data_IF_535865511253
#
_entry.id   IF_535865511253
#
_cell.length_a   1.000
_cell.length_b   1.000
_cell.length_c   1.000
_cell.angle_alpha   90.00
_cell.angle_beta   90.00
_cell.angle_gamma   90.00
#
_symmetry.space_group_name_H-M   'P 1'
#
loop_
_entity.id
_entity.type
_entity.pdbx_description
1 polymer ?
#
# COMPACT_ATOMS: atom_id res chain seq x y z
N UNK A 1 12.75 18.00 -2.52
CA UNK A 1 13.26 17.68 -4.07
C UNK A 1 11.95 17.79 -4.77
N UNK A 2 12.20 18.36 -6.49
CA UNK A 2 11.18 18.28 -7.14
C UNK A 2 11.38 17.44 -8.34
N UNK A 3 11.05 16.49 -9.06
CA UNK A 3 10.53 15.66 -10.35
C UNK A 3 10.06 16.35 -11.36
N UNK A 4 10.55 16.15 -12.45
CA UNK A 4 9.69 16.93 -14.12
C UNK A 4 8.43 15.68 -13.57
N UNK A 5 6.86 16.08 -14.00
CA UNK A 5 6.29 16.03 -14.90
C UNK A 5 6.27 15.14 -16.31
N UNK A 6 6.49 13.57 -16.09
CA UNK A 6 6.32 12.60 -17.29
C UNK A 6 5.39 11.68 -16.86
N UNK A 7 5.50 10.96 -18.41
CA UNK A 7 4.29 10.05 -18.90
C UNK A 7 2.77 10.69 -18.54
N UNK A 8 2.18 9.24 -18.09
CA UNK A 8 0.65 9.56 -18.27
C UNK A 8 -0.16 9.85 -16.84
N UNK A 9 -1.10 10.46 -16.52
CA UNK A 9 -1.87 10.04 -15.38
C UNK A 9 -3.39 9.40 -15.96
N UNK A 10 -3.91 8.43 -14.89
CA UNK A 10 -5.00 8.10 -14.82
C UNK A 10 -5.81 8.32 -13.58
N UNK A 11 -6.96 8.55 -13.91
CA UNK A 11 -7.86 9.25 -12.25
C UNK A 11 -9.05 8.44 -12.46
N UNK A 12 -9.49 7.96 -11.19
CA UNK A 12 -10.90 7.62 -10.85
C UNK A 12 -11.21 8.68 -9.70
N UNK A 13 -12.66 8.39 -9.69
CA UNK A 13 -12.78 9.22 -7.92
C UNK A 13 -14.30 8.53 -7.66
N UNK A 14 -14.06 8.06 -6.45
CA UNK A 14 -15.33 7.66 -5.57
C UNK A 14 -16.12 8.78 -5.51
N UNK A 15 -17.58 8.33 -5.34
CA UNK A 15 -18.38 7.51 -5.69
C UNK A 15 -18.45 7.15 -7.59
N UNK A 16 -18.00 8.11 -8.07
CA UNK A 16 -18.63 8.12 -9.31
C UNK A 16 -17.96 7.44 -10.44
N UNK A 17 -16.71 6.91 -9.69
CA UNK A 17 -16.04 5.93 -11.04
C UNK A 17 -15.85 4.78 -10.07
N UNK A 18 -14.83 3.78 -10.39
CA UNK A 18 -14.41 2.82 -9.85
C UNK A 18 -12.91 2.61 -9.78
N UNK A 19 -12.49 3.13 -8.64
CA UNK A 19 -11.50 3.38 -8.12
C UNK A 19 -10.57 1.50 -7.82
N UNK A 20 -11.18 0.89 -7.60
CA UNK A 20 -11.13 -0.31 -7.10
C UNK A 20 -10.74 -1.43 -8.56
N UNK A 21 -11.66 -0.88 -9.73
CA UNK A 21 -11.35 -1.95 -10.61
C UNK A 21 -10.66 -1.06 -11.61
N UNK A 22 -9.68 -0.11 -11.73
CA UNK A 22 -8.87 0.87 -12.03
C UNK A 22 -7.59 0.32 -11.31
N UNK A 23 -7.33 -0.17 -10.02
CA UNK A 23 -6.71 -0.57 -9.34
C UNK A 23 -6.34 -2.23 -9.54
N UNK A 24 -7.38 -2.79 -9.62
CA UNK A 24 -7.33 -3.81 -9.89
C UNK A 24 -6.77 -4.10 -11.10
N UNK A 25 -6.94 -3.53 -12.21
CA UNK A 25 -6.60 -3.51 -14.01
C UNK A 25 -5.12 -3.25 -13.62
N UNK A 26 -4.83 -2.39 -13.23
CA UNK A 26 -3.09 -1.96 -13.07
C UNK A 26 -2.21 -3.27 -12.11
N UNK A 27 -2.51 -4.00 -11.41
CA UNK A 27 -2.24 -5.36 -10.36
C UNK A 27 -2.22 -6.30 -11.65
N UNK A 28 -3.15 -6.42 -12.51
CA UNK A 28 -3.38 -7.56 -13.65
C UNK A 28 -2.15 -7.25 -14.71
N UNK A 29 -1.94 -6.04 -15.06
CA UNK A 29 -0.10 -5.64 -16.13
C UNK A 29 0.71 -5.74 -15.10
N UNK A 30 1.08 -5.98 -13.99
CA UNK A 30 2.38 -6.00 -13.55
C UNK A 30 2.99 -7.09 -13.47
N UNK A 31 4.27 -7.32 -14.26
CA UNK A 31 5.10 -8.47 -14.53
C UNK A 31 6.31 -8.69 -13.79
N UNK A 32 7.00 -7.67 -13.19
CA UNK A 32 8.13 -8.40 -12.69
C UNK A 32 7.31 -8.05 -10.80
N UNK A 33 7.54 -7.28 -10.38
CA UNK A 33 6.75 -6.55 -8.74
C UNK A 33 6.28 -5.97 -8.20
N UNK A 34 5.48 -6.37 -7.37
CA UNK A 34 4.39 -4.97 -6.56
C UNK A 34 4.87 -4.92 -4.99
N UNK A 35 4.89 -3.72 -4.80
CA UNK A 35 5.21 -3.35 -3.73
C UNK A 35 4.09 -2.34 -3.03
N UNK A 36 3.32 -2.88 -2.14
CA UNK A 36 2.08 -2.44 -1.44
C UNK A 36 2.54 -1.79 -0.26
N UNK A 37 1.88 -0.64 0.12
CA UNK A 37 1.75 0.39 1.53
C UNK A 37 0.57 0.80 1.57
N UNK A 38 0.22 0.02 2.91
CA UNK A 38 -1.33 0.84 2.74
C UNK A 38 -1.96 0.81 4.79
N UNK A 39 -2.43 1.88 4.70
CA UNK A 39 -2.87 2.14 6.28
C UNK A 39 -4.33 1.48 6.15
N UNK A 40 -5.60 1.49 5.77
CA UNK A 40 -6.32 0.41 6.06
C UNK A 40 -6.30 -0.55 4.65
N UNK A 41 -6.28 -2.07 4.96
CA UNK A 41 -6.40 -3.26 3.44
C UNK A 41 -7.84 -4.11 4.14
N UNK A 42 -8.74 -3.99 3.63
CA UNK A 42 -9.89 -5.29 4.02
C UNK A 42 -10.50 -5.64 2.46
N UNK A 43 -10.51 -4.63 1.45
CA UNK A 43 -10.58 -5.56 0.28
C UNK A 43 -10.08 -7.11 -0.44
N UNK A 44 -11.18 -7.53 -0.35
CA UNK A 44 -11.12 -8.70 -0.75
C UNK A 44 -10.52 -8.83 -2.24
N UNK A 45 -11.19 -8.20 -3.04
CA UNK A 45 -11.21 -7.89 -4.58
C UNK A 45 -9.69 -7.64 -4.67
N UNK A 46 -8.97 -6.64 -4.27
CA UNK A 46 -7.63 -6.10 -4.30
C UNK A 46 -6.88 -7.13 -3.78
N UNK A 47 -7.16 -7.41 -2.87
CA UNK A 47 -5.94 -8.67 -2.43
C UNK A 47 -5.96 -10.16 -3.34
N UNK A 48 -7.21 -10.54 -3.81
CA UNK A 48 -7.30 -11.81 -4.68
C UNK A 48 -6.63 -11.22 -6.08
N UNK A 49 -6.50 -10.25 -6.45
CA UNK A 49 -5.92 -9.76 -7.57
C UNK A 49 -4.36 -9.70 -7.49
N UNK A 50 -4.08 -9.12 -5.58
CA UNK A 50 -2.16 -9.44 -5.66
C UNK A 50 -1.85 -10.89 -5.72
N UNK A 51 -2.90 -11.91 -5.14
CA UNK A 51 -2.28 -13.37 -5.19
C UNK A 51 -2.80 -13.39 -6.33
N UNK A 52 -3.31 -13.24 -7.33
CA UNK A 52 -3.58 -13.55 -8.75
C UNK A 52 -2.56 -13.39 -9.18
N UNK A 53 -1.98 -11.95 -9.19
CA UNK A 53 -0.34 -11.71 -9.64
C UNK A 53 0.80 -12.68 -8.76
N UNK A 54 0.66 -12.84 -7.63
CA UNK A 54 1.57 -13.64 -6.83
C UNK A 54 1.38 -15.21 -7.77
N UNK A 55 0.60 -15.82 -8.06
CA UNK A 55 0.87 -17.03 -8.58
C UNK A 55 1.14 -16.69 -10.07
N UNK A 56 1.16 -15.71 -10.78
CA UNK A 56 1.59 -15.89 -12.19
C UNK A 56 3.17 -15.54 -12.31
N UNK A 57 3.87 -15.36 -10.89
CA UNK A 57 5.42 -15.47 -10.43
C UNK A 57 5.54 -14.13 -10.16
N UNK A 58 5.03 -12.81 -10.35
CA UNK A 58 4.91 -11.46 -9.91
C UNK A 58 5.42 -11.29 -8.27
N UNK A 59 6.63 -10.65 -8.32
CA UNK A 59 7.00 -10.87 -6.49
C UNK A 59 6.20 -9.70 -6.13
N UNK A 60 5.31 -10.02 -5.43
CA UNK A 60 4.29 -9.27 -4.36
C UNK A 60 5.27 -9.31 -3.28
N UNK A 61 5.45 -7.68 -2.19
CA UNK A 61 4.92 -7.43 -1.31
C UNK A 61 4.54 -6.67 -0.45
N UNK A 62 4.37 -6.46 1.06
CA UNK A 62 2.90 -6.16 1.58
C UNK A 62 3.29 -5.15 2.81
N UNK A 63 3.35 -4.18 2.82
CA UNK A 63 3.58 -3.31 4.06
C UNK A 63 1.75 -2.50 4.70
N UNK A 64 2.22 -2.78 6.23
CA UNK A 64 0.45 -2.13 6.65
C UNK A 64 0.69 -1.55 7.83
N UNK A 65 -0.06 -0.43 8.15
CA UNK A 65 -0.22 -0.67 9.19
C UNK A 65 -0.60 -1.41 10.29
N UNK A 66 0.31 -1.14 10.97
CA UNK A 66 -0.03 -2.45 12.06
C UNK A 66 -1.34 -2.78 13.14
N UNK A 67 -2.14 -1.00 13.56
CA UNK A 67 -2.83 -0.89 14.34
C UNK A 67 -4.20 -0.99 13.92
N UNK A 68 -4.36 -0.50 12.14
CA UNK A 68 -5.52 -0.20 11.91
C UNK A 68 -5.57 -1.70 10.70
N UNK A 69 -4.91 -2.66 10.17
CA UNK A 69 -4.85 -4.42 9.94
C UNK A 69 -4.80 -5.58 10.83
N UNK A 70 -5.33 -5.19 11.78
CA UNK A 70 -5.70 -6.07 13.24
C UNK A 70 -6.36 -7.09 12.45
N UNK A 71 -6.22 -8.64 12.86
CA UNK A 71 -7.41 -9.60 12.52
C UNK A 71 -8.88 -9.21 12.89
N UNK A 72 -9.81 -9.09 11.76
CA UNK A 72 -11.25 -8.96 11.90
C UNK A 72 -11.97 -10.06 10.98
N UNK A 73 -13.17 -10.04 10.74
CA UNK A 73 -13.76 -10.60 9.62
C UNK A 73 -13.95 -10.33 8.29
N UNK A 74 -13.41 -8.74 8.43
CA UNK A 74 -12.91 -8.23 7.00
C UNK A 74 -11.10 -8.46 6.81
N UNK A 75 -10.50 -8.67 7.37
CA UNK A 75 -9.11 -8.42 7.38
C UNK A 75 -8.54 -9.49 6.06
N UNK A 76 -7.72 -8.95 5.65
CA UNK A 76 -7.02 -10.04 4.17
C UNK A 76 -5.55 -10.40 4.55
N UNK A 77 -5.11 -10.10 6.13
CA UNK A 77 -4.18 -11.13 6.13
C UNK A 77 -3.65 -12.46 5.89
N UNK A 78 -4.95 -12.91 6.76
CA UNK A 78 -4.52 -14.80 6.70
C UNK A 78 -4.97 -14.77 4.78
N UNK A 79 -5.50 -14.42 4.04
CA UNK A 79 -5.77 -15.05 2.55
C UNK A 79 -4.05 -14.61 2.23
N UNK A 80 -3.31 -12.91 2.31
CA UNK A 80 -2.36 -12.59 2.08
C UNK A 80 -0.96 -13.64 2.33
N UNK A 81 -0.99 -14.14 4.06
CA UNK A 81 -0.05 -14.94 4.36
C UNK A 81 -0.23 -16.48 3.82
N UNK A 82 -1.23 -16.88 3.74
CA UNK A 82 -1.93 -18.46 3.16
C UNK A 82 -0.94 -18.30 2.00
N UNK A 83 -1.43 -17.30 0.72
CA UNK A 83 -0.69 -17.44 -0.41
C UNK A 83 0.42 -17.30 -0.53
N UNK A 84 1.56 -17.05 0.65
CA UNK A 84 2.81 -16.75 0.70
C UNK A 84 3.25 -15.52 0.49
N UNK A 85 2.60 -14.88 0.17
CA UNK A 85 2.59 -13.34 0.32
C UNK A 85 3.74 -13.21 1.26
N UNK A 86 4.80 -12.02 1.50
CA UNK A 86 5.41 -11.60 2.63
C UNK A 86 4.80 -10.40 2.91
N UNK A 87 4.93 -10.16 3.81
CA UNK A 87 4.09 -8.88 4.91
C UNK A 87 4.65 -8.32 5.94
N UNK A 88 4.67 -7.18 6.07
CA UNK A 88 5.15 -6.65 7.15
C UNK A 88 4.22 -5.64 7.74
N UNK A 89 4.20 -5.00 8.97
CA UNK A 89 3.77 -4.40 9.71
C UNK A 89 4.28 -3.18 10.05
N UNK A 90 3.91 -1.24 10.16
CA UNK A 90 4.67 -0.56 10.25
C UNK A 90 4.29 -0.17 12.10
N UNK A 91 5.33 -0.08 12.74
CA UNK A 91 4.73 -0.09 14.50
C UNK A 91 5.03 1.17 15.15
N UNK A 92 6.35 1.94 14.04
CA UNK A 92 6.78 3.04 14.80
C UNK A 92 5.86 4.03 14.40
N UNK A 93 5.00 4.84 14.00
CA UNK A 93 4.42 5.73 13.35
C UNK A 93 3.10 5.78 13.70
N UNK A 94 2.39 6.85 15.07
CA UNK A 94 0.98 7.05 15.53
C UNK A 94 0.14 6.40 13.95
N UNK A 95 0.39 6.45 12.72
CA UNK A 95 -0.32 6.21 12.15
C UNK A 95 0.33 6.19 10.47
N UNK A 96 0.59 4.72 9.88
CA UNK A 96 1.47 4.83 8.37
C UNK A 96 0.23 5.24 7.51
N UNK A 97 -0.22 6.84 7.26
CA UNK A 97 -1.21 6.36 6.50
C UNK A 97 -1.05 6.52 5.22
N UNK A 98 -0.22 5.76 4.77
CA UNK A 98 -0.18 5.83 2.92
C UNK A 98 -0.71 4.75 2.26
N UNK A 99 -1.64 5.15 1.04
CA UNK A 99 -2.12 4.13 0.22
C UNK A 99 -1.34 4.37 -1.41
N UNK A 100 -0.70 3.44 -1.41
CA UNK A 100 0.43 3.73 -2.31
C UNK A 100 0.66 1.98 -2.38
N UNK A 101 0.38 1.74 -3.89
CA UNK A 101 1.20 0.82 -4.53
C UNK A 101 2.06 1.25 -6.25
N UNK A 102 3.41 -0.02 -6.13
CA UNK A 102 4.31 0.65 -7.02
C UNK A 102 4.42 -0.89 -7.94
N UNK A 103 4.14 -0.84 -9.02
CA UNK A 103 4.08 -1.63 -10.27
C UNK A 103 5.29 -1.34 -10.39
N UNK A 104 6.68 -2.60 -11.19
CA UNK A 104 7.69 -3.23 -11.96
C UNK A 104 8.68 -1.90 -11.31
N UNK A 105 8.73 -1.95 -10.06
CA UNK A 105 9.77 -0.61 -9.65
C UNK A 105 11.56 -0.75 -10.25
N UNK A 106 11.78 -1.60 -10.94
CA UNK A 106 12.56 -2.31 -11.79
C UNK A 106 12.58 -1.91 -13.05
N UNK A 107 12.01 -2.09 -13.69
CA UNK A 107 11.34 -1.91 -14.86
C UNK A 107 11.45 -0.16 -15.28
N UNK A 108 12.19 0.35 -16.29
CA UNK A 108 12.44 1.01 -16.90
C UNK A 108 11.31 1.99 -17.64
N UNK A 109 10.52 1.21 -18.60
CA UNK A 109 9.12 0.96 -19.31
C UNK A 109 7.91 0.92 -17.99
N UNK A 110 7.41 0.05 -17.66
CA UNK A 110 6.49 -0.68 -17.13
C UNK A 110 6.27 -0.05 -15.60
N UNK A 111 7.20 0.73 -15.21
CA UNK A 111 6.95 0.90 -13.81
C UNK A 111 5.92 2.08 -13.06
N UNK A 112 5.13 1.95 -12.48
CA UNK A 112 4.33 2.86 -12.11
C UNK A 112 3.69 2.91 -10.96
N UNK A 113 3.65 4.17 -10.18
CA UNK A 113 2.87 4.51 -8.98
C UNK A 113 1.45 5.06 -8.75
N UNK A 114 0.48 4.00 -8.09
CA UNK A 114 -0.18 3.92 -7.70
C UNK A 114 -0.74 4.98 -6.14
N UNK A 115 -1.58 6.05 -6.02
CA UNK A 115 -1.61 6.77 -5.11
C UNK A 115 -2.65 7.37 -4.99
N UNK A 116 -3.22 7.92 -4.15
CA UNK A 116 -4.38 9.13 -3.39
C UNK A 116 -4.97 8.98 -1.84
N UNK A 117 -6.04 9.48 -2.01
CA UNK A 117 -6.79 9.41 -0.69
C UNK A 117 -7.23 7.67 -0.42
N UNK A 118 -7.65 7.05 -1.44
CA UNK A 118 -8.65 5.53 -1.39
C UNK A 118 -8.11 4.45 -0.72
N UNK A 119 -8.24 4.77 0.55
CA UNK A 119 -8.04 3.15 1.63
C UNK A 119 -8.22 2.08 0.79
N UNK A 120 -7.71 0.85 1.08
CA UNK A 120 -8.05 -0.60 -0.21
C UNK A 120 -9.29 -1.13 0.89
N UNK A 121 -10.40 -0.69 0.57
CA UNK A 121 -11.69 -0.58 1.68
C UNK A 121 -12.56 -0.58 0.96
N UNK A 122 -14.06 -1.56 1.43
CA UNK A 122 -15.35 -1.27 0.60
C UNK A 122 -15.75 0.07 1.22
N UNK A 123 -15.60 0.50 2.34
CA UNK A 123 -16.31 2.21 2.54
C UNK A 123 -15.67 3.08 1.42
N UNK A 124 -14.30 3.25 0.86
CA UNK A 124 -13.94 3.56 -0.15
C UNK A 124 -14.17 3.79 -1.27
N UNK A 125 -14.72 2.24 -1.59
CA UNK A 125 -15.04 1.96 -3.14
C UNK A 125 -16.83 2.89 -3.15
N UNK A 126 -17.68 2.95 -2.10
CA UNK A 126 -19.10 2.91 -2.14
C UNK A 126 -19.40 3.88 -1.39
N UNK A 127 -18.45 4.48 0.12
CA UNK A 127 -19.09 5.59 0.94
C UNK A 127 -18.84 6.66 1.03
N UNK A 128 -17.24 6.89 0.24
CA UNK A 128 -16.20 8.00 0.85
C UNK A 128 -16.01 8.62 -0.35
N UNK A 129 -16.08 9.97 -0.20
CA UNK A 129 -15.24 10.56 -1.86
C UNK A 129 -13.73 10.77 -1.50
N UNK A 130 -13.48 10.11 -2.52
CA UNK A 130 -11.68 9.55 -2.73
C UNK A 130 -11.07 9.66 -4.11
N UNK A 131 -9.80 9.65 -4.45
CA UNK A 131 -9.13 10.29 -5.09
C UNK A 131 -8.31 8.53 -5.54
N UNK A 132 -7.66 8.38 -6.63
CA UNK A 132 -7.18 7.31 -6.96
C UNK A 132 -5.98 7.79 -8.73
N UNK A 133 -5.20 7.95 -8.33
CA UNK A 133 -4.26 8.59 -9.64
C UNK A 133 -3.27 6.89 -9.37
N UNK A 134 -3.17 6.66 -11.04
CA UNK A 134 -1.97 5.97 -11.34
C UNK A 134 -1.17 6.20 -12.45
N UNK A 135 0.30 6.69 -12.16
CA UNK A 135 1.53 7.62 -12.30
C UNK A 135 1.90 6.42 -13.54
N UNK A 136 2.19 6.77 -14.53
CA UNK A 136 3.05 5.71 -15.31
C UNK A 136 4.18 6.66 -16.11
N UNK A 137 5.28 6.02 -16.98
CA UNK A 137 6.45 6.67 -17.27
C UNK A 137 7.01 7.30 -16.69
N UNK A 138 7.21 8.17 -15.35
CA UNK A 138 7.85 8.76 -14.30
C UNK A 138 8.91 7.46 -14.01
N UNK A 139 10.02 7.17 -14.25
CA UNK A 139 10.73 5.81 -13.63
C UNK A 139 12.03 6.85 -12.35
N UNK A 140 11.67 8.29 -12.34
CA UNK A 140 12.64 8.91 -11.67
C UNK A 140 11.38 8.97 -9.97
N UNK A 141 9.88 9.21 -10.91
CA UNK A 141 9.07 9.31 -9.24
C UNK A 141 8.90 7.19 -8.94
N UNK A 142 9.09 6.58 -9.37
CA UNK A 142 8.72 5.50 -8.72
C UNK A 142 9.81 5.22 -8.30
N UNK A 143 11.23 5.36 -8.81
CA UNK A 143 12.39 5.55 -8.02
C UNK A 143 12.47 5.92 -6.69
N UNK A 144 12.00 6.76 -6.18
CA UNK A 144 11.37 7.73 -5.04
C UNK A 144 10.46 7.31 -4.05
N UNK A 145 9.44 6.62 -5.00
CA UNK A 145 8.45 6.09 -3.79
C UNK A 145 8.94 4.63 -3.54
N UNK A 146 9.82 3.67 -4.49
CA UNK A 146 10.62 2.84 -4.18
C UNK A 146 11.48 2.75 -2.97
N UNK A 147 12.45 3.66 -3.03
CA UNK A 147 13.39 4.04 -1.86
C UNK A 147 12.65 4.21 -0.35
N UNK A 148 11.54 5.10 -0.46
CA UNK A 148 10.67 5.79 0.92
C UNK A 148 10.16 4.61 1.38
N UNK A 149 9.43 4.02 0.48
CA UNK A 149 8.77 2.41 0.40
C UNK A 149 9.64 1.06 1.25
N UNK A 150 10.96 1.18 0.85
CA UNK A 150 12.36 0.35 1.12
C UNK A 150 12.81 0.74 2.56
N UNK A 151 12.66 2.06 3.17
CA UNK A 151 13.20 2.90 3.92
C UNK A 151 11.96 2.20 5.32
N UNK A 152 10.84 2.47 4.75
CA UNK A 152 9.48 1.66 5.87
C UNK A 152 9.46 0.29 6.24
N UNK A 153 10.57 -0.57 5.04
CA UNK A 153 10.09 -1.99 4.67
C UNK A 153 11.44 -2.40 5.67
N UNK A 154 12.18 -1.95 5.70
CA UNK A 154 13.70 -2.29 6.85
C UNK A 154 13.67 -1.86 8.52
N UNK A 155 12.82 -0.85 8.50
CA UNK A 155 12.14 -0.94 9.89
C UNK A 155 10.93 -1.50 10.60
N UNK A 156 9.88 -1.94 9.52
CA UNK A 156 8.97 -2.84 9.52
C UNK A 156 9.00 -4.34 9.86
N UNK A 157 7.75 -4.74 11.22
CA UNK A 157 8.03 -6.24 11.83
C UNK A 157 7.49 -7.27 10.61
N UNK A 158 8.00 -7.87 10.11
CA UNK A 158 7.58 -8.69 9.06
C UNK A 158 6.39 -10.05 9.89
N UNK A 159 5.85 -10.33 9.25
CA UNK A 159 5.04 -11.46 9.61
C UNK A 159 4.48 -12.69 8.82
N UNK A 160 4.83 -13.76 9.86
CA UNK A 160 4.71 -15.39 9.15
C UNK A 160 3.44 -15.89 9.19
N UNK A 161 2.79 -15.16 10.68
CA UNK A 161 1.66 -15.71 11.16
C UNK A 161 1.14 -14.45 11.44
N UNK A 162 -0.64 -14.59 12.14
CA UNK A 162 -1.63 -13.85 12.90
C UNK A 162 -0.40 -13.61 14.33
N UNK A 163 0.25 -14.41 14.74
CA UNK A 163 0.54 -14.58 16.26
C UNK A 163 1.71 -14.06 16.39
N UNK A 164 2.67 -13.20 15.47
CA UNK A 164 3.59 -12.66 15.05
C UNK A 164 3.77 -11.44 15.52
N UNK A 165 1.88 -10.33 14.96
CA UNK A 165 1.30 -9.41 15.32
C UNK A 165 1.91 -8.48 16.55
N UNK A 166 2.55 -7.86 16.66
CA UNK A 166 3.22 -6.85 17.52
C UNK A 166 1.91 -6.38 19.01
N UNK A 167 2.40 -6.41 20.02
CA UNK A 167 1.10 -6.39 21.23
C UNK A 167 0.42 -4.65 20.80
N UNK A 168 -1.22 -4.44 20.66
CA UNK A 168 -1.99 -3.46 21.07
C UNK A 168 -0.56 -1.94 21.78
N UNK A 169 -0.69 -1.00 20.74
CA UNK A 169 -0.20 -0.08 21.40
C UNK A 169 -0.96 0.42 22.84
N UNK A 170 -0.70 0.67 24.01
CA UNK A 170 -0.78 1.60 25.03
C UNK A 170 -1.77 2.83 24.63
N UNK A 171 -2.48 3.43 25.05
CA UNK A 171 -2.99 4.63 24.97
C UNK A 171 -2.36 5.46 25.40
N UNK A 172 -1.24 5.79 24.64
CA UNK A 172 -0.50 6.94 25.53
C UNK A 172 -1.26 8.11 24.81
N UNK A 173 -1.62 8.77 26.28
CA UNK A 173 -2.44 9.94 25.81
C UNK A 173 -1.80 11.18 24.89
N UNK A 174 -2.52 11.56 23.82
CA UNK A 174 -2.17 12.28 22.69
C UNK A 174 -1.64 13.63 23.12
N UNK A 175 -0.86 13.93 23.84
CA UNK A 175 0.05 15.06 23.85
C UNK A 175 1.25 14.81 23.34
N UNK A 176 1.41 15.41 21.92
CA UNK A 176 2.68 15.36 21.71
C UNK A 176 3.66 15.97 22.51
N UNK A 177 4.99 14.85 22.89
CA UNK A 177 5.91 15.78 23.53
C UNK A 177 6.99 16.40 22.20
N UNK A 178 6.44 17.29 22.12
CA UNK A 178 7.63 18.61 22.02
C UNK A 178 8.61 18.42 21.17
N UNK A 179 8.39 19.66 20.09
CA UNK A 179 9.81 19.71 18.89
C UNK A 179 10.79 19.94 19.42
N UNK A 180 11.94 19.14 19.68
CA UNK A 180 13.66 19.54 19.82
C UNK A 180 13.90 19.98 18.36
N UNK A 181 13.15 21.26 18.09
CA UNK A 181 14.12 22.09 17.14
C UNK A 181 15.60 22.21 17.67
N UNK A 182 16.79 22.02 17.08
CA UNK A 182 17.87 21.82 17.37
C UNK A 182 18.45 23.18 17.19
N UNK A 183 19.20 24.63 17.97
CA UNK A 183 19.39 25.80 17.67
C UNK A 183 21.05 25.22 16.97
#
# INVERSE_FOLDING_TARGET
MQLPARGSVEVAFSPWNDPEAALIAAIAEARESILVQAYVFTSKPIARALVAAHKRGVRVEVLLDAEMNRPSSLSVLPQLLEAGIPVAVETRYNIAHNKVIILDPASASHGAVVTGSYNFTRSARVANAENLLILRGNPALVRVFTDNWQRHRAEAQGLRSLDELPPRRGKTDGRESDRRTPD
#
